data_IF_413559315182
#
_entry.id   IF_413559315182
#
_cell.length_a   1.000
_cell.length_b   1.000
_cell.length_c   1.000
_cell.angle_alpha   90.00
_cell.angle_beta   90.00
_cell.angle_gamma   90.00
#
_symmetry.space_group_name_H-M   'P 1'
#
loop_
_entity.id
_entity.type
_entity.pdbx_description
1 polymer ?
#
# COMPACT_ATOMS: atom_id res chain seq x y z
N UNK A 1 7.27 -1.45 -14.40
CA UNK A 1 7.33 -0.01 -14.99
C UNK A 1 6.18 0.30 -16.08
N UNK A 2 5.24 0.98 -15.69
CA UNK A 2 4.31 1.15 -17.01
C UNK A 2 4.67 2.20 -18.18
N UNK A 3 4.51 1.89 -19.23
CA UNK A 3 4.88 2.85 -20.17
C UNK A 3 3.95 2.84 -20.76
N UNK A 4 3.39 4.23 -21.10
CA UNK A 4 2.00 5.00 -21.89
C UNK A 4 2.61 5.21 -23.28
N UNK A 5 1.57 4.86 -24.03
CA UNK A 5 1.99 6.17 -25.45
C UNK A 5 0.60 6.01 -26.01
N UNK A 6 -0.04 7.54 -26.06
CA UNK A 6 -1.45 7.41 -26.58
C UNK A 6 -2.44 6.92 -25.14
N UNK A 7 -3.21 5.97 -25.84
CA UNK A 7 -3.96 5.02 -25.27
C UNK A 7 -3.71 3.85 -24.87
N UNK A 8 -2.72 3.37 -25.74
CA UNK A 8 -2.01 1.95 -24.86
C UNK A 8 -0.85 2.09 -24.07
N UNK A 9 -0.84 1.22 -22.68
CA UNK A 9 -0.49 1.44 -21.70
C UNK A 9 0.24 -0.35 -21.60
N UNK A 10 1.06 -0.60 -21.12
CA UNK A 10 2.73 -1.64 -21.31
C UNK A 10 2.84 -1.75 -19.59
N UNK A 11 2.14 -3.04 -18.88
CA UNK A 11 3.44 -3.24 -17.73
C UNK A 11 5.00 -4.06 -18.26
N UNK A 12 5.44 -3.17 -17.79
CA UNK A 12 7.34 -3.88 -17.94
C UNK A 12 7.86 -4.47 -16.99
N UNK A 13 8.02 -5.74 -17.09
CA UNK A 13 9.39 -5.94 -16.33
C UNK A 13 10.54 -5.94 -16.88
N UNK A 14 11.59 -5.43 -15.65
CA UNK A 14 12.97 -4.62 -16.30
C UNK A 14 13.84 -5.72 -15.38
N UNK A 15 14.77 -6.20 -16.13
CA UNK A 15 16.14 -7.10 -15.60
C UNK A 15 17.06 -6.39 -15.24
N UNK A 16 17.51 -6.01 -14.14
CA UNK A 16 18.57 -5.17 -13.94
C UNK A 16 20.46 -5.47 -14.19
N UNK A 17 20.49 -7.00 -14.46
CA UNK A 17 21.94 -7.06 -14.42
C UNK A 17 21.92 -6.88 -16.21
N UNK A 18 20.91 -6.78 -17.02
CA UNK A 18 21.09 -6.86 -18.46
C UNK A 18 20.57 -5.92 -19.36
N UNK A 19 19.62 -5.06 -18.41
CA UNK A 19 18.60 -3.91 -19.22
C UNK A 19 17.55 -4.78 -20.36
N UNK A 20 17.18 -6.03 -19.48
CA UNK A 20 15.97 -6.20 -21.04
C UNK A 20 14.95 -6.23 -20.50
N UNK A 21 13.53 -5.62 -21.51
CA UNK A 21 12.47 -5.16 -20.71
C UNK A 21 11.72 -6.12 -21.71
N UNK A 22 10.68 -7.03 -20.70
CA UNK A 22 9.49 -7.85 -21.41
C UNK A 22 8.42 -6.96 -21.21
N UNK A 23 7.17 -7.48 -22.08
CA UNK A 23 5.94 -6.61 -21.74
C UNK A 23 5.12 -7.50 -21.12
N UNK A 24 4.77 -7.43 -19.89
CA UNK A 24 3.94 -8.55 -18.76
C UNK A 24 1.97 -8.44 -19.55
N UNK A 25 1.82 -6.97 -19.54
CA UNK A 25 0.45 -7.28 -19.91
C UNK A 25 0.75 -5.75 -21.02
N UNK A 26 -0.04 -5.93 -22.11
CA UNK A 26 -0.35 -5.27 -22.63
C UNK A 26 -1.92 -4.43 -23.04
N UNK A 27 -2.50 -3.08 -22.58
CA UNK A 27 -4.20 -2.68 -22.97
C UNK A 27 -4.17 -1.45 -23.53
N UNK A 28 -5.08 -1.43 -24.06
CA UNK A 28 -5.78 0.32 -24.70
C UNK A 28 -6.21 0.80 -23.70
N UNK A 29 -5.91 0.84 -22.21
CA UNK A 29 -6.03 1.71 -21.58
C UNK A 29 -5.32 2.14 -20.21
N UNK A 30 -5.63 2.86 -19.48
CA UNK A 30 -4.45 3.87 -18.12
C UNK A 30 -4.00 2.56 -17.45
N UNK A 31 -3.31 2.10 -17.05
CA UNK A 31 -2.36 1.44 -16.14
C UNK A 31 -1.69 2.16 -14.92
N UNK A 32 -1.40 1.91 -13.60
CA UNK A 32 -0.89 2.56 -13.14
C UNK A 32 0.01 1.47 -11.65
N UNK A 33 0.42 2.22 -11.02
CA UNK A 33 1.17 1.64 -9.62
C UNK A 33 1.30 0.48 -9.39
N UNK A 34 2.43 -0.37 -10.28
CA UNK A 34 2.75 -1.73 -10.34
C UNK A 34 3.02 -2.17 -8.78
N UNK A 35 3.04 -3.18 -8.34
CA UNK A 35 3.43 -3.75 -6.83
C UNK A 35 3.93 -5.26 -7.53
N UNK A 36 5.21 -5.45 -7.74
CA UNK A 36 5.83 -6.38 -7.94
C UNK A 36 5.61 -7.45 -6.53
N UNK A 37 4.78 -8.85 -6.53
CA UNK A 37 5.06 -9.47 -5.15
C UNK A 37 6.34 -10.07 -4.97
N UNK A 38 6.73 -10.71 -4.00
CA UNK A 38 7.83 -11.68 -3.71
C UNK A 38 7.25 -12.85 -4.19
N UNK A 39 8.87 -13.62 -4.54
CA UNK A 39 8.36 -15.37 -4.84
C UNK A 39 7.21 -15.57 -5.47
N UNK A 40 7.26 -15.08 -6.71
CA UNK A 40 6.56 -15.09 -8.02
C UNK A 40 5.26 -14.95 -7.81
N UNK A 41 4.89 -14.09 -7.09
CA UNK A 41 3.28 -14.30 -6.38
C UNK A 41 2.59 -13.26 -7.51
N UNK A 42 3.18 -12.68 -8.46
CA UNK A 42 2.90 -11.93 -9.53
C UNK A 42 3.20 -10.59 -9.38
N UNK A 43 2.36 -9.69 -10.12
CA UNK A 43 2.92 -8.23 -10.10
C UNK A 43 0.96 -7.77 -9.83
N UNK A 44 0.19 -7.17 -8.89
CA UNK A 44 -0.63 -6.11 -9.08
C UNK A 44 -0.75 -5.16 -9.11
N UNK A 45 -1.72 -4.62 -10.20
CA UNK A 45 -1.61 -2.96 -10.99
C UNK A 45 -3.13 -2.27 -10.74
N UNK A 46 -3.00 -1.10 -11.32
CA UNK A 46 -4.23 -0.60 -11.11
C UNK A 46 -4.71 -0.55 -12.48
N UNK A 47 -5.84 -0.29 -13.01
CA UNK A 47 -6.37 -0.55 -14.40
C UNK A 47 -7.49 0.54 -14.27
N UNK A 48 -7.70 1.41 -15.27
CA UNK A 48 -8.77 2.15 -15.60
C UNK A 48 -9.72 2.55 -14.82
N UNK A 49 -9.38 3.95 -13.63
CA UNK A 49 -9.19 4.29 -13.11
C UNK A 49 -9.50 4.04 -11.51
N UNK A 50 -9.32 2.39 -10.53
CA UNK A 50 -9.44 2.52 -9.49
C UNK A 50 -9.24 0.96 -9.34
N UNK A 51 -10.12 -0.47 -9.94
CA UNK A 51 -10.10 -1.38 -10.27
C UNK A 51 -8.55 -2.23 -10.12
N UNK A 52 -8.22 -2.59 -9.03
CA UNK A 52 -6.89 -3.76 -8.77
C UNK A 52 -7.07 -4.81 -9.82
N UNK A 53 -6.31 -5.17 -10.70
CA UNK A 53 -6.05 -6.56 -11.19
C UNK A 53 -4.64 -6.88 -10.62
N UNK A 54 -4.44 -8.53 -10.88
CA UNK A 54 -3.60 -9.22 -10.45
C UNK A 54 -2.71 -10.06 -11.99
N UNK A 55 -1.76 -9.80 -12.29
CA UNK A 55 -0.78 -10.44 -13.32
C UNK A 55 0.09 -11.49 -12.49
N UNK A 56 -0.21 -12.57 -13.82
CA UNK A 56 0.81 -14.21 -13.18
C UNK A 56 2.74 -12.98 -13.88
N UNK A 57 3.96 -13.56 -13.38
CA UNK A 57 4.87 -12.85 -13.83
C UNK A 57 5.15 -12.83 -15.24
N UNK A 58 4.73 -13.86 -15.83
CA UNK A 58 4.86 -14.09 -17.43
C UNK A 58 3.06 -13.64 -18.04
N UNK A 59 2.29 -13.01 -17.88
CA UNK A 59 1.04 -12.44 -17.93
C UNK A 59 0.09 -13.17 -18.37
N UNK A 60 0.48 -14.39 -18.58
CA UNK A 60 -0.55 -15.35 -19.13
C UNK A 60 -1.76 -15.34 -18.08
N UNK A 61 -2.15 -15.06 -17.10
CA UNK A 61 -2.92 -14.93 -15.99
C UNK A 61 -3.25 -13.35 -15.51
N UNK A 62 -3.69 -12.89 -16.53
CA UNK A 62 -4.43 -11.54 -15.77
C UNK A 62 -5.97 -11.25 -15.47
N UNK A 63 -6.59 -11.08 -14.44
CA UNK A 63 -7.75 -10.77 -13.88
C UNK A 63 -7.81 -9.87 -12.58
N UNK A 64 -8.75 -9.28 -12.84
CA UNK A 64 -9.71 -8.67 -11.40
C UNK A 64 -9.60 -8.93 -10.07
N UNK A 65 -9.01 -8.67 -8.98
CA UNK A 65 -9.25 -8.77 -7.61
C UNK A 65 -10.29 -8.44 -7.41
N UNK A 66 -11.08 -9.01 -6.57
CA UNK A 66 -12.74 -9.30 -5.89
C UNK A 66 -12.44 -8.69 -4.27
N UNK A 67 -12.26 -7.42 -4.16
CA UNK A 67 -11.59 -6.24 -2.83
C UNK A 67 -13.48 -5.88 -2.86
N UNK A 68 -13.52 -5.79 -1.36
CA UNK A 68 -14.63 -5.32 -0.95
C UNK A 68 -14.98 -3.54 -1.59
N UNK A 69 -16.03 -3.18 -1.72
CA UNK A 69 -16.88 -1.98 -2.33
C UNK A 69 -16.44 -0.94 -1.71
N UNK A 70 -15.74 0.49 -2.41
CA UNK A 70 -15.74 1.56 -1.98
C UNK A 70 -14.23 1.68 -2.69
N UNK A 71 -13.50 2.92 -2.77
CA UNK A 71 -12.33 3.60 -2.93
C UNK A 71 -11.12 2.40 -2.60
N UNK A 72 -10.04 2.50 -3.56
CA UNK A 72 -9.38 1.34 -3.06
C UNK A 72 -7.55 2.23 -2.83
N UNK A 73 -7.02 2.39 -1.63
CA UNK A 73 -5.92 3.28 -1.60
C UNK A 73 -4.79 2.48 -1.60
N UNK A 74 -3.94 2.99 -0.79
CA UNK A 74 -2.52 1.87 -1.02
C UNK A 74 -2.96 0.13 -1.02
N UNK A 75 -1.82 -0.19 -0.94
CA UNK A 75 -1.92 -1.92 -1.23
C UNK A 75 -0.61 -2.03 -1.05
N UNK A 76 -0.70 -3.76 -0.47
CA UNK A 76 0.92 -3.81 -0.28
C UNK A 76 1.12 -5.49 -0.24
N UNK A 77 1.58 -5.86 -0.49
CA UNK A 77 2.18 -8.19 0.01
C UNK A 77 2.47 -8.28 0.96
N UNK A 78 2.18 -9.42 1.10
CA UNK A 78 2.68 -9.56 2.55
C UNK A 78 4.03 -10.49 2.12
N UNK A 79 4.64 -10.40 3.28
CA UNK A 79 6.67 -10.99 2.87
C UNK A 79 6.36 -11.85 2.15
N UNK A 80 5.08 -12.90 2.44
CA UNK A 80 5.19 -14.41 2.10
C UNK A 80 4.70 -14.54 0.47
N UNK A 81 4.20 -13.68 0.29
CA UNK A 81 3.33 -13.33 -1.37
C UNK A 81 1.77 -13.97 -1.14
N UNK A 82 1.52 -14.43 -0.01
CA UNK A 82 0.10 -15.52 -0.09
C UNK A 82 -1.13 -14.21 -0.15
N UNK A 83 -0.94 -12.69 0.67
CA UNK A 83 -1.89 -12.09 0.83
C UNK A 83 -1.69 -10.62 0.50
N UNK A 84 -2.87 -9.91 -0.49
CA UNK A 84 -2.49 -8.40 -0.15
C UNK A 84 -3.58 -7.40 0.90
N UNK A 85 -2.64 -6.64 1.52
CA UNK A 85 -2.95 -5.97 2.59
C UNK A 85 -3.36 -4.17 1.77
N UNK A 86 -4.79 -4.27 2.21
CA UNK A 86 -4.80 -2.52 1.28
C UNK A 86 -5.98 -1.75 2.14
N UNK A 87 -5.86 -0.56 1.48
CA UNK A 87 -6.76 0.37 2.57
C UNK A 87 -8.05 0.79 1.49
N UNK A 88 -9.39 0.14 2.47
CA UNK A 88 -10.54 0.45 1.70
C UNK A 88 -10.44 2.14 2.68
N UNK A 89 -10.94 2.40 1.40
CA UNK A 89 -11.53 3.94 1.23
C UNK A 89 -13.43 3.82 1.07
N UNK A 90 -13.85 4.36 2.29
CA UNK A 90 -15.18 4.26 2.25
C UNK A 90 -15.73 5.22 1.37
N UNK A 91 -16.92 5.28 0.70
CA UNK A 91 -17.88 6.05 -0.28
C UNK A 91 -18.82 6.97 0.90
N UNK A 92 -19.40 6.51 1.88
CA UNK A 92 -20.03 6.95 2.78
C UNK A 92 -18.74 7.91 4.15
N UNK A 93 -19.23 8.89 4.36
CA UNK A 93 -18.30 9.50 5.24
C UNK A 93 -18.42 9.45 6.59
N UNK A 94 -19.54 8.95 6.79
CA UNK A 94 -19.89 7.98 8.50
C UNK A 94 -19.60 6.95 8.64
N UNK A 95 -18.45 6.33 7.65
CA UNK A 95 -18.44 4.99 8.31
C UNK A 95 -16.61 5.37 7.97
N UNK A 96 -15.71 4.54 8.33
CA UNK A 96 -14.50 4.28 7.99
C UNK A 96 -13.74 4.08 7.63
N UNK A 97 -12.67 4.15 7.45
CA UNK A 97 -11.61 3.15 6.41
C UNK A 97 -11.10 2.38 6.72
N UNK A 98 -11.34 1.45 6.41
CA UNK A 98 -10.44 0.12 7.05
C UNK A 98 -9.42 -0.83 5.99
N UNK A 99 -8.00 -1.25 7.06
CA UNK A 99 -7.01 -1.82 6.10
C UNK A 99 -7.88 -3.66 6.16
N UNK A 100 -7.93 -4.02 5.12
CA UNK A 100 -8.69 -5.49 5.06
C UNK A 100 -7.67 -6.39 3.94
N UNK A 101 -7.89 -7.45 4.24
CA UNK A 101 -6.63 -8.72 3.88
C UNK A 101 -7.51 -9.24 2.79
N UNK A 102 -6.88 -9.30 1.28
CA UNK A 102 -7.37 -9.99 0.26
C UNK A 102 -6.18 -11.31 0.06
N UNK A 103 -6.61 -12.62 0.08
CA UNK A 103 -6.31 -13.82 -0.43
C UNK A 103 -6.14 -14.52 -1.81
N UNK A 104 -5.42 -14.13 -2.85
CA UNK A 104 -5.38 -14.50 -4.47
C UNK A 104 -5.80 -15.81 -4.50
N UNK A 105 -5.16 -16.60 -3.80
CA UNK A 105 -5.22 -18.20 -3.89
C UNK A 105 -6.85 -18.12 -3.83
N UNK A 106 -7.24 -17.86 -2.41
CA UNK A 106 -8.95 -18.59 -2.16
C UNK A 106 -10.24 -17.48 -2.86
N UNK A 107 -9.62 -15.97 -2.98
CA UNK A 107 -10.44 -15.09 -3.14
C UNK A 107 -11.16 -14.66 -1.79
N UNK A 108 -10.52 -15.04 -0.77
CA UNK A 108 -11.04 -14.21 0.76
C UNK A 108 -10.78 -13.20 1.00
N UNK A 109 -11.91 -12.31 0.94
CA UNK A 109 -11.40 -10.78 2.11
C UNK A 109 -11.60 -10.36 3.19
N UNK A 110 -10.83 -9.83 3.97
CA UNK A 110 -11.13 -9.98 5.13
C UNK A 110 -10.80 -8.74 6.02
N UNK A 111 -11.63 -8.11 6.64
CA UNK A 111 -11.27 -7.01 7.57
C UNK A 111 -10.37 -7.52 8.20
N UNK A 112 -8.95 -6.31 8.51
CA UNK A 112 -8.00 -6.43 9.64
C UNK A 112 -8.47 -5.69 10.60
N UNK A 113 -8.50 -4.20 10.66
CA UNK A 113 -9.30 -3.47 11.13
C UNK A 113 -9.80 -2.14 10.64
N UNK A 114 -10.26 -1.35 11.29
CA UNK A 114 -11.26 -0.07 11.17
C UNK A 114 -9.98 0.63 11.45
N UNK A 115 -9.85 2.36 10.61
CA UNK A 115 -9.18 2.70 10.75
C UNK A 115 -9.22 4.68 11.40
N UNK A 116 -8.52 4.84 11.89
CA UNK A 116 -9.19 7.21 12.88
C UNK A 116 -8.82 7.46 11.11
N UNK A 117 -9.62 6.82 10.18
CA UNK A 117 -9.48 7.41 8.68
C UNK A 117 -8.18 7.99 7.62
N UNK A 118 -7.08 6.62 7.87
CA UNK A 118 -5.90 6.58 7.05
C UNK A 118 -5.90 7.16 5.24
N UNK A 119 -5.76 7.67 5.34
CA UNK A 119 -5.22 8.63 3.76
C UNK A 119 -4.22 7.27 3.10
N UNK A 120 -3.04 6.66 3.79
CA UNK A 120 -2.22 5.96 3.21
C UNK A 120 -1.78 5.12 4.57
N UNK A 121 -0.67 4.05 4.39
CA UNK A 121 -0.31 2.63 5.24
C UNK A 121 0.25 2.25 4.28
N UNK A 122 1.32 1.39 5.86
CA UNK A 122 1.95 0.29 5.40
C UNK A 122 2.39 -0.56 6.72
N UNK A 123 2.10 -1.69 6.11
CA UNK A 123 2.82 -2.55 7.09
C UNK A 123 4.14 -2.70 7.53
N UNK A 124 4.54 -3.37 9.02
CA UNK A 124 5.77 -3.77 8.99
C UNK A 124 6.34 -5.29 8.54
N UNK A 125 7.06 -5.69 8.20
CA UNK A 125 7.72 -6.87 7.85
C UNK A 125 6.69 -8.14 7.88
N UNK A 126 6.54 -7.94 9.12
CA UNK A 126 5.61 -9.40 9.61
C UNK A 126 3.88 -8.59 9.55
N UNK A 127 3.55 -8.02 9.53
CA UNK A 127 2.44 -7.02 9.07
C UNK A 127 1.36 -7.33 10.36
N UNK A 128 2.43 -7.39 11.84
CA UNK A 128 1.80 -7.24 12.60
C UNK A 128 1.42 -5.71 13.53
N UNK A 129 2.11 -5.21 13.43
CA UNK A 129 1.64 -3.15 12.76
C UNK A 129 1.49 -2.97 11.68
N UNK A 130 0.82 -1.56 11.53
CA UNK A 130 0.56 -0.97 10.75
C UNK A 130 1.00 0.56 10.45
N UNK A 131 1.62 1.43 10.22
CA UNK A 131 1.82 2.54 10.33
C UNK A 131 1.01 3.50 8.91
N UNK A 132 0.09 4.47 9.64
CA UNK A 132 -0.57 5.23 9.04
C UNK A 132 -1.15 6.72 8.72
N UNK A 133 -1.61 7.43 8.05
CA UNK A 133 -1.32 8.55 7.99
C UNK A 133 -3.17 9.33 7.97
N UNK A 134 -3.36 9.97 8.91
CA UNK A 134 -4.55 10.62 8.79
C UNK A 134 -4.90 11.20 8.42
N UNK A 135 -6.54 11.25 7.12
CA UNK A 135 -6.80 12.28 6.59
C UNK A 135 -7.38 13.35 6.89
N UNK A 136 -7.57 13.11 8.38
CA UNK A 136 -8.08 13.93 8.79
C UNK A 136 -7.81 15.78 9.54
N UNK A 137 -7.73 16.85 8.97
CA UNK A 137 -6.20 17.99 8.90
C UNK A 137 -6.91 18.32 10.44
N UNK A 138 -7.96 18.36 10.82
CA UNK A 138 -8.16 18.99 12.47
C UNK A 138 -7.20 17.48 13.36
N UNK A 139 -6.78 16.26 12.80
CA UNK A 139 -5.82 15.25 13.34
C UNK A 139 -5.08 14.93 12.49
N UNK A 140 -4.00 15.51 11.88
CA UNK A 140 -3.09 15.37 11.30
C UNK A 140 -1.62 14.34 11.49
N UNK A 141 -2.21 13.49 11.79
CA UNK A 141 -1.33 12.37 12.79
C UNK A 141 -0.68 11.12 11.91
N UNK A 142 0.14 10.83 12.30
CA UNK A 142 1.14 9.61 11.73
C UNK A 142 0.40 8.40 13.41
N UNK A 143 -0.16 7.64 12.92
CA UNK A 143 -0.17 6.58 14.08
C UNK A 143 0.21 5.06 13.22
N UNK A 144 0.47 4.63 14.71
CA UNK A 144 0.56 2.87 14.52
C UNK A 144 -0.73 2.51 15.20
N UNK A 145 -1.36 1.13 14.23
CA UNK A 145 -2.16 0.22 14.33
C UNK A 145 -1.53 -1.55 14.60
N UNK A 146 -1.60 -1.74 15.68
CA UNK A 146 -1.98 -3.15 16.23
C UNK A 146 -2.78 -3.86 15.89
N UNK A 147 -2.49 -5.13 14.97
CA UNK A 147 -3.35 -5.79 13.59
C UNK A 147 -4.04 -6.75 15.17
N UNK A 148 -3.20 -6.93 16.11
CA UNK A 148 -3.59 -8.06 17.38
C UNK A 148 -4.99 -7.37 17.78
N UNK A 149 -4.87 -6.20 18.26
CA UNK A 149 -6.27 -5.61 19.29
C UNK A 149 -7.01 -4.42 18.56
N UNK A 150 -6.76 -4.35 16.98
CA UNK A 150 -7.02 -2.88 16.46
C UNK A 150 -6.89 -1.89 16.79
N UNK A 151 -6.06 -1.78 17.87
CA UNK A 151 -6.24 -0.54 18.57
C UNK A 151 -4.69 0.58 17.80
N UNK A 152 -5.01 1.92 17.85
CA UNK A 152 -4.60 3.14 17.16
C UNK A 152 -3.61 3.26 18.29
N UNK A 153 -2.29 4.52 18.03
CA UNK A 153 -1.32 4.53 19.15
C UNK A 153 -0.50 5.80 18.24
N UNK A 154 -1.30 7.20 18.53
CA UNK A 154 -0.59 8.50 17.82
C UNK A 154 1.01 8.41 18.20
N UNK A 155 1.54 8.58 17.24
CA UNK A 155 3.27 8.98 17.30
C UNK A 155 3.54 10.20 17.54
N UNK A 156 3.20 11.29 16.28
CA UNK A 156 3.52 12.42 16.15
C UNK A 156 2.33 12.90 15.26
N UNK A 157 2.65 14.43 14.65
CA UNK A 157 1.73 15.34 13.53
C UNK A 157 2.88 15.26 12.57
N UNK A 158 2.28 14.84 11.10
CA UNK A 158 2.58 14.88 9.84
C UNK A 158 2.39 16.41 9.25
N UNK A 159 1.38 17.09 9.72
CA UNK A 159 0.87 18.35 9.12
C UNK A 159 1.10 18.74 7.80
N UNK A 160 1.35 17.61 6.90
CA UNK A 160 1.74 17.36 5.38
C UNK A 160 0.43 18.49 4.89
N UNK A 161 0.41 19.50 3.49
CA UNK A 161 -0.54 19.69 2.63
C UNK A 161 -1.46 18.68 2.04
N UNK A 162 -0.93 18.06 1.31
CA UNK A 162 -1.47 16.29 1.11
C UNK A 162 -1.44 15.10 2.11
N UNK A 163 -2.18 14.38 2.91
CA UNK A 163 -1.78 13.53 3.57
C UNK A 163 -1.52 12.22 2.90
N UNK A 164 -1.94 12.11 1.80
CA UNK A 164 -1.82 10.86 0.95
C UNK A 164 -0.28 10.86 0.65
N UNK A 165 0.32 11.98 0.57
CA UNK A 165 1.60 11.75 0.09
C UNK A 165 2.59 11.87 1.18
N UNK A 166 2.30 11.67 2.73
CA UNK A 166 2.96 11.29 3.90
C UNK A 166 3.51 9.72 3.52
N UNK A 167 3.11 8.88 3.46
CA UNK A 167 3.49 7.58 3.11
C UNK A 167 4.06 6.92 3.69
N UNK A 168 3.57 6.72 5.28
CA UNK A 168 5.23 6.33 6.64
C UNK A 168 5.35 4.96 5.98
N UNK A 169 6.10 4.71 6.35
CA UNK A 169 6.96 3.16 6.20
C UNK A 169 7.89 2.81 7.06
N UNK A 170 7.89 1.37 7.59
CA UNK A 170 8.98 1.17 8.39
C UNK A 170 10.49 0.84 7.95
N UNK A 171 11.47 0.52 8.79
CA UNK A 171 12.35 0.29 8.43
C UNK A 171 12.14 -0.93 8.17
N UNK A 172 13.47 -1.58 7.31
CA UNK A 172 13.21 -3.47 7.65
C UNK A 172 13.54 -4.49 8.95
N UNK A 173 13.91 -3.30 9.95
CA UNK A 173 13.90 -4.06 11.16
C UNK A 173 12.71 -3.60 11.85
N UNK A 174 11.75 -2.95 11.45
CA UNK A 174 10.64 -2.39 12.36
C UNK A 174 11.34 -1.66 13.68
N UNK A 175 12.28 -1.02 13.30
CA UNK A 175 12.08 -0.26 14.92
C UNK A 175 12.29 1.48 14.61
N UNK A 176 11.98 1.41 13.33
CA UNK A 176 11.62 3.16 13.07
C UNK A 176 10.34 3.16 11.73
N UNK A 177 10.21 4.41 11.97
CA UNK A 177 9.51 4.87 10.87
C UNK A 177 10.26 6.46 9.43
N UNK A 178 9.76 6.08 8.76
CA UNK A 178 10.22 7.39 7.55
C UNK A 178 9.27 7.62 7.15
N UNK A 179 8.96 9.26 7.21
CA UNK A 179 7.82 9.52 6.19
C UNK A 179 7.74 11.31 5.88
N UNK A 180 6.95 11.62 4.48
CA UNK A 180 7.57 12.88 3.90
C UNK A 180 6.54 13.59 4.73
N UNK A 181 6.66 15.00 4.63
CA UNK A 181 5.76 16.41 4.61
C UNK A 181 6.24 17.55 4.54
N UNK A 182 5.80 19.06 4.07
CA UNK A 182 5.84 19.92 4.00
C UNK A 182 5.17 21.03 4.86
N UNK A 183 5.35 20.29 6.21
CA UNK A 183 5.12 21.12 7.20
C UNK A 183 5.88 21.99 7.52
N UNK A 184 7.33 22.26 7.08
CA UNK A 184 8.10 23.32 6.81
C UNK A 184 8.29 24.02 5.74
N UNK A 185 7.62 24.35 5.24
CA UNK A 185 7.83 24.92 3.46
C UNK A 185 7.51 24.16 2.31
N UNK A 186 8.75 23.08 2.31
CA UNK A 186 9.07 22.42 1.12
C UNK A 186 9.19 20.56 1.86
N UNK A 187 9.01 19.59 1.10
CA UNK A 187 9.42 18.54 1.26
C UNK A 187 10.08 17.84 1.65
N UNK A 188 10.28 17.21 2.66
CA UNK A 188 10.71 16.58 3.32
C UNK A 188 10.99 15.07 3.85
N UNK A 189 11.93 14.07 4.12
CA UNK A 189 11.53 13.02 4.44
C UNK A 189 12.00 13.31 6.29
N UNK A 190 11.03 12.42 7.11
CA UNK A 190 11.11 12.95 8.68
C UNK A 190 11.44 11.33 9.37
N UNK A 191 12.11 11.24 10.02
CA UNK A 191 12.34 10.12 10.70
C UNK A 191 11.96 9.97 12.76
N UNK A 192 11.26 8.51 12.91
CA UNK A 192 11.08 8.39 14.22
C UNK A 192 11.16 7.36 14.81
N UNK A 193 11.80 6.84 15.50
CA UNK A 193 12.62 5.56 16.30
C UNK A 193 11.02 5.18 16.91
N UNK A 194 10.97 3.82 16.99
CA UNK A 194 9.41 3.31 17.33
C UNK A 194 9.95 1.76 18.02
N UNK A 195 11.04 1.60 18.84
CA UNK A 195 11.50 0.24 19.00
C UNK A 195 11.34 0.20 20.41
N UNK A 196 10.61 1.09 21.34
CA UNK A 196 9.68 0.76 21.98
C UNK A 196 8.33 0.61 22.42
N UNK A 197 8.01 0.41 21.34
CA UNK A 197 6.75 -0.01 20.56
C UNK A 197 6.10 -1.05 19.74
N UNK A 198 7.32 -1.02 18.58
CA UNK A 198 7.39 -2.39 17.99
C UNK A 198 8.90 -3.29 18.23
N UNK A 199 8.13 -4.30 18.30
CA UNK A 199 9.41 -5.76 18.13
C UNK A 199 10.05 -5.69 17.09
N UNK A 200 11.16 -5.46 17.17
CA UNK A 200 12.24 -6.20 16.19
C UNK A 200 11.93 -7.11 14.96
N UNK A 201 12.00 -7.23 13.92
CA UNK A 201 11.52 -7.98 12.82
C UNK A 201 12.62 -8.56 12.13
N UNK A 202 12.64 -9.78 11.92
CA UNK A 202 14.10 -10.37 10.97
C UNK A 202 13.59 -10.01 9.67
N UNK A 203 14.62 -9.94 9.17
CA UNK A 203 14.69 -9.39 7.67
C UNK A 203 15.22 -10.58 6.77
#
# INVERSE_FOLDING_TARGET
LVETRGKLSRLRLVTVPGGGAVTVIEKDMPLSDPVPGPRRAGVFYRQGGGSVWLASEDGRHDRPLKLASGGIGAAHWSLDGSSILYLRISDDSKVLNSIREHMPASGADRLVAATSQFAVFSPNSSASVFVGASANKASPHVLLLLRATSRELTLCEHRASDPASVAPVFSPDSQRIYFQSDRHGKPAIYRMRVDTLVEKTET
#
